data_IF_260426221184
#
_entry.id   IF_260426221184
#
_cell.length_a   1.000
_cell.length_b   1.000
_cell.length_c   1.000
_cell.angle_alpha   90.00
_cell.angle_beta   90.00
_cell.angle_gamma   90.00
#
_symmetry.space_group_name_H-M   'P 1'
#
loop_
_entity.id
_entity.type
_entity.pdbx_description
1 polymer ?
#
# COMPACT_ATOMS: atom_id res chain seq x y z
N UNK A 1 -18.94 18.62 13.27
CA UNK A 1 -19.48 17.96 12.28
C UNK A 1 -18.85 17.09 11.10
N UNK A 2 -18.87 18.44 10.15
CA UNK A 2 -17.94 17.96 8.55
C UNK A 2 -16.83 16.77 8.53
N UNK A 3 -15.70 16.95 9.88
CA UNK A 3 -14.90 15.95 9.74
C UNK A 3 -15.51 14.44 10.05
N UNK A 4 -15.90 14.23 10.61
CA UNK A 4 -17.24 12.92 11.16
C UNK A 4 -17.46 12.36 9.92
N UNK A 5 -18.94 13.13 9.06
CA UNK A 5 -18.96 13.08 8.24
C UNK A 5 -18.18 12.75 7.08
N UNK A 6 -17.12 13.42 6.97
CA UNK A 6 -15.51 13.35 5.90
C UNK A 6 -15.44 11.26 5.77
N UNK A 7 -15.08 11.33 7.27
CA UNK A 7 -14.45 10.19 7.45
C UNK A 7 -15.26 8.92 7.44
N UNK A 8 -16.74 9.19 7.74
CA UNK A 8 -17.84 8.13 7.06
C UNK A 8 -18.21 7.63 5.77
N UNK A 9 -18.05 9.08 5.34
CA UNK A 9 -18.05 9.27 3.48
C UNK A 9 -16.80 8.31 2.82
N UNK A 10 -15.97 8.71 3.71
CA UNK A 10 -14.48 7.50 2.98
C UNK A 10 -14.21 6.25 3.28
N UNK A 11 -15.30 5.71 5.09
CA UNK A 11 -15.24 4.57 4.92
C UNK A 11 -15.85 3.63 4.38
N UNK A 12 -17.01 4.40 3.72
CA UNK A 12 -18.15 3.36 2.73
C UNK A 12 -17.56 3.31 1.46
N UNK A 13 -17.02 4.80 1.17
CA UNK A 13 -16.91 4.57 0.02
C UNK A 13 -15.47 3.47 -0.39
N UNK A 14 -14.58 3.06 0.87
CA UNK A 14 -13.31 2.83 0.79
C UNK A 14 -13.71 0.72 1.02
N UNK A 15 -14.55 1.09 1.81
CA UNK A 15 -14.61 -0.39 2.06
C UNK A 15 -15.26 -1.09 0.60
N UNK A 16 -16.52 -0.18 0.53
CA UNK A 16 -17.31 -0.42 -1.15
C UNK A 16 -16.60 -0.76 -2.05
N UNK A 17 -15.99 -0.10 -2.42
CA UNK A 17 -14.28 -0.23 -3.30
C UNK A 17 -13.51 -1.45 -2.95
N UNK A 18 -13.26 -1.41 -1.70
CA UNK A 18 -12.51 -2.78 -1.48
C UNK A 18 -13.12 -3.47 -1.85
N UNK A 19 -14.09 -4.26 -1.45
CA UNK A 19 -15.30 -5.10 -2.27
C UNK A 19 -14.71 -5.40 -3.25
N UNK A 20 -15.11 -4.31 -4.19
CA UNK A 20 -15.60 -4.61 -5.94
C UNK A 20 -14.07 -4.49 -6.42
N UNK A 21 -12.94 -3.91 -6.60
CA UNK A 21 -11.77 -4.14 -6.74
C UNK A 21 -10.78 -5.67 -6.50
N UNK A 22 -11.34 -5.87 -5.30
CA UNK A 22 -10.64 -7.05 -4.68
C UNK A 22 -11.52 -8.37 -5.64
N UNK A 23 -12.75 -8.12 -5.92
CA UNK A 23 -13.64 -9.31 -6.92
C UNK A 23 -13.14 -9.33 -8.16
N UNK A 24 -12.46 -8.25 -8.21
CA UNK A 24 -12.57 -7.75 -9.86
C UNK A 24 -11.47 -8.84 -10.52
N UNK A 25 -11.42 -9.62 -11.31
CA UNK A 25 -11.02 -10.63 -12.00
C UNK A 25 -9.90 -10.45 -13.18
N UNK A 26 -8.83 -9.48 -12.83
CA UNK A 26 -7.92 -8.94 -13.71
C UNK A 26 -6.58 -9.68 -12.85
N UNK A 27 -6.55 -10.88 -12.18
CA UNK A 27 -5.70 -11.17 -11.80
C UNK A 27 -6.09 -12.53 -10.61
N UNK A 28 -5.08 -13.11 -9.86
CA UNK A 28 -5.17 -14.26 -8.81
C UNK A 28 -5.67 -13.37 -7.67
N UNK A 29 -7.04 -13.80 -7.10
CA UNK A 29 -7.76 -12.91 -5.45
C UNK A 29 -6.40 -13.31 -4.20
N UNK A 30 -5.29 -14.14 -4.41
CA UNK A 30 -4.41 -14.43 -3.62
C UNK A 30 -3.56 -13.22 -3.63
N UNK A 31 -3.17 -12.87 -4.72
CA UNK A 31 -2.05 -11.81 -5.20
C UNK A 31 -2.90 -10.18 -4.19
N UNK A 32 -3.76 -10.24 -4.93
CA UNK A 32 -4.82 -8.99 -3.95
C UNK A 32 -4.92 -8.88 -2.56
N UNK A 33 -5.21 -10.26 -1.88
CA UNK A 33 -5.46 -10.29 -0.71
C UNK A 33 -4.36 -10.34 0.16
N UNK A 34 -2.83 -11.15 -0.41
CA UNK A 34 -1.56 -10.92 -0.54
C UNK A 34 -1.08 -9.19 -0.11
N UNK A 35 -1.10 -8.25 -1.19
CA UNK A 35 -1.23 -6.91 -1.38
C UNK A 35 -1.47 -5.99 -0.61
N UNK A 36 -2.99 -6.48 -0.17
CA UNK A 36 -3.87 -6.01 0.96
C UNK A 36 -2.99 -5.99 2.45
N UNK A 37 -2.38 -7.48 2.33
CA UNK A 37 -1.77 -8.10 3.71
C UNK A 37 -0.69 -7.29 3.97
N UNK A 38 -0.04 -7.35 3.30
CA UNK A 38 2.08 -6.74 3.00
C UNK A 38 1.47 -5.07 3.26
N UNK A 39 0.76 -4.36 2.65
CA UNK A 39 0.63 -3.11 2.49
C UNK A 39 0.30 -2.82 3.98
N UNK A 40 -1.27 -3.53 4.15
CA UNK A 40 -1.11 -3.28 5.79
C UNK A 40 -0.17 -3.47 7.06
N UNK A 41 0.73 -4.76 6.95
CA UNK A 41 1.90 -4.93 7.86
C UNK A 41 2.47 -3.55 7.40
N UNK A 42 2.91 -3.10 6.44
CA UNK A 42 4.09 -1.90 6.45
C UNK A 42 3.58 -0.50 7.26
N UNK A 43 2.23 -0.51 6.74
CA UNK A 43 1.30 0.13 7.78
C UNK A 43 1.91 0.35 8.87
N UNK A 44 1.34 -0.93 9.66
CA UNK A 44 1.67 -1.03 10.95
C UNK A 44 2.94 -0.91 11.69
N UNK A 45 3.87 -1.01 11.33
CA UNK A 45 5.73 -0.96 11.39
C UNK A 45 5.49 0.38 10.93
N UNK A 46 5.64 1.32 9.77
CA UNK A 46 5.88 2.03 9.76
C UNK A 46 5.24 3.47 10.45
N UNK A 47 4.18 3.33 10.87
CA UNK A 47 3.21 4.45 11.32
C UNK A 47 3.63 4.59 12.58
N UNK A 48 3.90 3.85 13.54
CA UNK A 48 4.32 3.86 15.04
C UNK A 48 5.59 5.19 15.21
N UNK A 49 7.00 4.96 14.54
CA UNK A 49 7.82 5.88 14.41
C UNK A 49 7.06 6.89 14.52
N UNK A 50 6.67 7.46 12.87
CA UNK A 50 6.41 8.21 12.12
C UNK A 50 4.80 9.29 13.66
N UNK A 51 4.21 8.90 13.64
CA UNK A 51 3.50 9.36 14.76
C UNK A 51 4.45 9.61 15.77
N UNK A 52 4.67 8.84 16.99
CA UNK A 52 5.38 9.29 17.90
C UNK A 52 5.76 10.63 17.68
N UNK A 53 7.01 10.35 16.60
CA UNK A 53 8.06 11.19 16.21
C UNK A 53 7.07 12.89 16.14
N UNK A 54 5.84 12.58 15.61
CA UNK A 54 4.96 13.75 15.71
C UNK A 54 4.96 14.61 13.58
N UNK A 55 5.74 13.70 13.12
CA UNK A 55 6.03 14.40 12.20
C UNK A 55 4.10 14.08 11.23
N UNK A 56 3.69 13.29 11.64
CA UNK A 56 1.99 13.55 11.13
C UNK A 56 1.27 12.84 12.26
N UNK A 57 -0.25 13.60 12.47
CA UNK A 57 -1.07 13.43 13.26
C UNK A 57 -2.21 13.23 12.36
N UNK A 58 -3.04 12.28 13.45
CA UNK A 58 -4.74 12.27 12.62
C UNK A 58 -5.81 13.08 14.16
N UNK A 59 -5.50 13.95 14.53
CA UNK A 59 -6.51 14.43 15.35
C UNK A 59 -7.88 13.66 15.66
N UNK A 60 -8.24 13.73 14.62
CA UNK A 60 -9.73 12.88 14.46
C UNK A 60 -9.70 11.52 13.79
N UNK A 61 -10.38 10.83 14.70
CA UNK A 61 -10.27 9.21 13.92
C UNK A 61 -10.81 8.17 14.86
N UNK A 62 -11.38 7.08 14.06
CA UNK A 62 -12.21 5.81 15.04
C UNK A 62 -11.10 5.30 15.87
N UNK A 63 -11.51 4.53 17.04
CA UNK A 63 -10.86 4.02 18.13
C UNK A 63 -9.63 4.62 18.56
N UNK A 64 -9.02 6.06 18.69
CA UNK A 64 -8.34 6.77 19.25
C UNK A 64 -7.32 5.99 20.45
N UNK A 65 -8.37 5.45 20.98
CA UNK A 65 -7.76 4.36 22.44
C UNK A 65 -6.91 3.41 21.87
N UNK A 66 -7.35 2.66 21.08
CA UNK A 66 -6.47 1.55 20.48
C UNK A 66 -5.18 2.06 19.36
N UNK A 67 -5.76 2.67 18.77
CA UNK A 67 -4.85 3.36 17.25
C UNK A 67 -4.36 4.97 17.30
N UNK A 68 -3.09 5.18 17.03
CA UNK A 68 -3.04 6.81 16.91
C UNK A 68 -2.87 6.91 15.79
N UNK A 69 -3.22 5.98 14.63
CA UNK A 69 -3.56 6.36 13.31
C UNK A 69 -4.62 6.49 12.94
N UNK A 70 -5.30 6.88 11.74
CA UNK A 70 -6.36 6.89 10.77
C UNK A 70 -7.04 5.86 10.19
N UNK A 71 -7.33 4.97 10.75
CA UNK A 71 -7.81 3.54 10.49
C UNK A 71 -8.01 3.09 8.63
N UNK A 72 -8.96 4.45 8.27
CA UNK A 72 -9.52 4.75 6.97
C UNK A 72 -8.71 4.55 6.21
N UNK A 73 -7.53 5.26 6.41
CA UNK A 73 -6.40 6.15 5.69
C UNK A 73 -5.57 4.73 5.11
N UNK A 74 -4.94 4.03 6.27
CA UNK A 74 -4.04 3.49 6.37
C UNK A 74 -4.33 1.95 6.21
N UNK A 75 -5.18 1.31 6.62
CA UNK A 75 -5.89 -0.03 6.31
C UNK A 75 -7.11 -0.21 5.38
N UNK A 76 -8.13 1.03 4.73
CA UNK A 76 -8.69 0.90 3.68
C UNK A 76 -7.81 1.38 2.68
N UNK A 77 -8.34 2.54 2.44
CA UNK A 77 -7.33 3.25 1.48
C UNK A 77 -6.50 3.01 0.40
N UNK A 78 -5.39 3.17 1.21
CA UNK A 78 -3.88 2.59 0.88
C UNK A 78 -3.91 1.54 0.82
N UNK A 79 -4.49 0.22 1.39
CA UNK A 79 -3.96 -1.19 0.70
C UNK A 79 -5.10 -0.85 -0.20
N UNK A 80 -6.02 -0.82 -0.32
CA UNK A 80 -7.07 -1.04 -1.80
C UNK A 80 -6.19 -0.44 -2.62
N UNK A 81 -5.72 1.31 -2.68
CA UNK A 81 -4.78 1.62 -3.74
C UNK A 81 -3.95 0.55 -4.29
N UNK A 82 -2.96 0.18 -3.20
CA UNK A 82 -1.86 -0.93 -3.57
C UNK A 82 -2.59 -1.56 -4.61
N UNK A 83 -3.71 -2.26 -4.12
CA UNK A 83 -4.43 -3.33 -5.11
C UNK A 83 -4.50 -2.77 -6.58
N UNK A 84 -5.64 -1.75 -6.68
CA UNK A 84 -5.56 -1.00 -7.79
C UNK A 84 -4.28 -0.97 -8.82
N UNK A 85 -3.35 -0.14 -8.07
CA UNK A 85 -2.06 0.01 -8.94
C UNK A 85 -1.27 -1.03 -9.39
N UNK A 86 -0.97 -2.63 -8.53
CA UNK A 86 -1.15 -3.93 -9.22
C UNK A 86 -1.44 -4.47 -9.88
N UNK A 87 -2.60 -4.29 -10.05
CA UNK A 87 -4.33 -4.53 -11.29
C UNK A 87 -3.65 -3.36 -12.18
N UNK A 88 -3.46 -2.36 -12.18
CA UNK A 88 -3.24 -1.62 -13.15
C UNK A 88 -1.66 -1.86 -14.07
N UNK A 89 -0.90 -2.02 -13.15
CA UNK A 89 0.80 -2.34 -13.65
C UNK A 89 0.71 -3.79 -13.96
N UNK A 90 -0.36 -4.53 -14.27
CA UNK A 90 -0.12 -6.02 -14.03
C UNK A 90 0.85 -6.79 -15.59
N UNK A 91 0.42 -6.10 -16.22
CA UNK A 91 1.23 -6.49 -17.37
C UNK A 91 2.00 -5.46 -18.50
N UNK A 92 2.31 -4.26 -17.33
CA UNK A 92 3.37 -3.31 -18.06
C UNK A 92 4.90 -3.49 -17.65
N UNK A 93 5.51 -2.72 -18.61
CA UNK A 93 6.85 -2.70 -18.86
C UNK A 93 7.64 -2.50 -17.46
N UNK A 94 8.74 -2.82 -16.77
CA UNK A 94 9.28 -2.27 -15.78
C UNK A 94 9.21 -1.14 -15.47
N UNK A 95 9.40 -0.23 -16.88
CA UNK A 95 10.24 1.01 -16.64
C UNK A 95 8.85 2.12 -16.21
N UNK A 96 7.80 1.56 -17.75
CA UNK A 96 6.14 2.19 -17.28
C UNK A 96 5.40 1.64 -16.24
N UNK A 97 5.70 1.03 -14.71
CA UNK A 97 5.51 0.65 -14.02
C UNK A 97 5.94 1.60 -12.90
N UNK A 98 6.96 2.06 -13.35
CA UNK A 98 7.73 3.10 -12.14
C UNK A 98 7.19 4.43 -12.27
N UNK A 99 6.92 4.71 -13.76
CA UNK A 99 6.38 5.98 -14.09
C UNK A 99 4.84 5.85 -13.61
N UNK A 100 4.48 4.67 -14.13
CA UNK A 100 2.84 4.72 -13.53
C UNK A 100 2.62 4.94 -12.09
N UNK A 101 3.28 4.89 -10.90
CA UNK A 101 3.41 4.81 -9.51
C UNK A 101 2.72 6.57 -9.50
N UNK A 102 3.52 8.13 -9.94
CA UNK A 102 2.76 9.20 -9.82
C UNK A 102 1.67 9.16 -10.33
N UNK A 103 0.63 8.42 -11.25
CA UNK A 103 -0.79 8.49 -11.47
C UNK A 103 -1.37 8.01 -9.84
N UNK A 104 -0.88 7.26 -8.92
CA UNK A 104 -1.62 6.55 -8.03
C UNK A 104 -1.30 7.73 -6.64
N UNK A 105 0.32 7.60 -6.55
CA UNK A 105 0.68 8.61 -5.27
C UNK A 105 0.41 10.15 -5.33
N UNK A 106 0.39 10.70 -6.60
CA UNK A 106 -0.25 11.85 -6.92
C UNK A 106 -1.65 12.35 -6.64
N UNK A 107 -2.49 11.42 -7.26
CA UNK A 107 -3.76 12.08 -6.48
C UNK A 107 -4.03 11.82 -4.99
N UNK A 108 -3.66 10.66 -4.82
CA UNK A 108 -3.41 10.38 -2.98
C UNK A 108 -2.77 11.28 -2.04
N UNK A 109 -2.05 11.57 -2.54
CA UNK A 109 -1.00 12.81 -2.34
C UNK A 109 -1.73 14.07 -2.16
N UNK A 110 -2.67 14.66 -2.98
CA UNK A 110 -3.31 15.45 -3.58
C UNK A 110 -4.74 15.95 -2.77
N UNK A 111 -4.96 14.54 -2.26
CA UNK A 111 -6.30 14.18 -1.60
C UNK A 111 -5.38 14.51 -0.14
N UNK A 112 -5.16 13.91 0.24
CA UNK A 112 -4.11 13.78 1.63
C UNK A 112 -3.84 15.28 1.95
N UNK A 113 -3.19 16.73 0.98
CA UNK A 113 -2.86 17.90 1.05
C UNK A 113 -4.38 18.32 1.63
N UNK A 114 -5.30 18.30 0.58
CA UNK A 114 -6.38 18.79 1.02
C UNK A 114 -7.22 18.37 1.88
N UNK A 115 -7.05 17.23 2.70
CA UNK A 115 -7.76 16.82 3.79
C UNK A 115 -6.76 17.41 5.23
N UNK A 116 -5.40 17.75 4.70
CA UNK A 116 -4.59 18.46 5.59
C UNK A 116 -5.34 20.16 5.87
N UNK A 117 -5.76 20.82 4.90
CA UNK A 117 -6.04 22.09 5.03
C UNK A 117 -7.34 22.08 5.40
N UNK A 118 -8.33 21.20 4.88
CA UNK A 118 -9.50 21.52 5.16
C UNK A 118 -10.35 20.66 6.29
N UNK A 119 -9.65 19.71 6.70
CA UNK A 119 -10.26 18.69 7.86
C UNK A 119 -9.06 18.62 8.78
N UNK A 120 -9.49 18.00 9.90
CA UNK A 120 -8.91 17.59 10.88
C UNK A 120 -8.56 16.16 11.41
N UNK A 121 -8.62 15.33 9.92
CA UNK A 121 -8.53 13.60 9.36
C UNK A 121 -7.00 13.54 9.30
N UNK A 122 -6.01 14.73 9.31
CA UNK A 122 -4.14 14.74 8.83
C UNK A 122 -3.94 16.06 8.84
N UNK A 123 -3.21 16.03 9.59
CA UNK A 123 -1.96 17.03 10.11
C UNK A 123 -0.71 17.01 9.97
N UNK A 124 0.27 18.19 9.33
CA UNK A 124 1.53 17.82 8.64
C UNK A 124 2.20 18.60 9.78
N UNK A 125 3.49 18.03 10.86
CA UNK A 125 4.04 18.76 11.55
C UNK A 125 5.69 18.44 11.61
N UNK A 126 6.53 19.49 11.65
CA UNK A 126 8.24 19.39 11.99
C UNK A 126 8.83 19.10 10.46
N UNK A 127 8.13 19.81 9.29
CA UNK A 127 8.45 20.11 8.18
C UNK A 127 7.98 18.73 7.44
N UNK A 128 7.07 17.69 7.76
CA UNK A 128 6.74 17.56 6.79
C UNK A 128 5.72 18.22 6.33
N UNK A 129 5.92 17.61 4.89
CA UNK A 129 5.01 18.37 3.68
C UNK A 129 4.55 17.61 2.99
N UNK A 130 3.66 17.34 1.58
CA UNK A 130 2.88 16.95 0.52
C UNK A 130 4.43 16.13 -0.11
N UNK A 131 5.56 16.78 -0.42
CA UNK A 131 6.58 16.23 -1.08
C UNK A 131 7.19 15.37 -0.61
N UNK A 132 7.61 15.19 0.83
CA UNK A 132 7.50 14.06 1.86
C UNK A 132 6.56 13.20 1.16
N UNK A 133 5.04 13.57 1.48
CA UNK A 133 4.05 12.66 1.55
C UNK A 133 4.16 11.66 0.17
N UNK A 134 4.23 12.45 -1.03
CA UNK A 134 4.61 12.12 -2.64
C UNK A 134 5.69 10.67 -2.13
N UNK A 135 6.67 11.22 -1.77
CA UNK A 135 7.44 10.68 -1.63
C UNK A 135 7.19 9.22 -1.23
N UNK A 136 7.46 9.19 -0.39
CA UNK A 136 6.80 7.87 0.82
C UNK A 136 5.55 6.97 0.05
N UNK A 137 4.35 7.64 -0.15
CA UNK A 137 3.66 6.91 -0.76
C UNK A 137 4.19 5.81 -2.50
N UNK A 138 4.85 6.73 -3.06
CA UNK A 138 5.19 6.11 -4.17
C UNK A 138 7.05 5.25 -4.01
N UNK A 139 7.55 5.26 -2.58
CA UNK A 139 7.94 4.22 -2.43
C UNK A 139 7.43 2.99 -1.95
N UNK A 140 5.95 3.32 -0.99
CA UNK A 140 5.43 2.45 -0.58
C UNK A 140 5.18 1.31 -1.84
N UNK A 141 4.35 1.96 -2.76
CA UNK A 141 3.91 0.98 -3.43
C UNK A 141 4.15 0.57 -4.90
N UNK A 142 5.71 1.09 -4.99
CA UNK A 142 6.82 0.35 -5.43
C UNK A 142 7.29 -1.02 -4.60
N UNK A 143 7.55 -0.86 -3.55
CA UNK A 143 7.71 -1.74 -2.48
C UNK A 143 6.56 -2.65 -2.04
N UNK A 144 5.52 -2.78 -2.06
CA UNK A 144 4.76 -3.47 -2.04
C UNK A 144 4.21 -4.22 -3.34
N UNK A 145 4.56 -3.57 -4.52
CA UNK A 145 5.03 -4.19 -6.11
C UNK A 145 5.94 -5.55 -6.23
N UNK A 146 7.25 -4.49 -5.46
CA UNK A 146 8.36 -5.69 -5.64
C UNK A 146 8.56 -7.02 -4.63
N UNK A 147 7.76 -6.79 -3.66
CA UNK A 147 7.17 -8.09 -2.83
C UNK A 147 6.21 -8.72 -3.16
N UNK A 148 5.26 -8.86 -3.82
CA UNK A 148 4.18 -9.48 -4.38
C UNK A 148 5.07 -10.31 -5.82
N UNK A 149 6.04 -9.31 -6.80
CA UNK A 149 6.49 -10.01 -7.88
C UNK A 149 7.68 -10.44 -7.43
N UNK A 150 8.56 -10.37 -6.13
CA UNK A 150 9.34 -11.43 -5.68
C UNK A 150 8.39 -12.66 -5.05
N UNK A 151 7.39 -12.73 -4.77
CA UNK A 151 7.17 -13.88 -4.39
C UNK A 151 6.42 -14.35 -5.77
N UNK A 152 5.61 -14.26 -6.69
CA UNK A 152 5.73 -14.96 -7.98
C UNK A 152 6.71 -15.47 -8.48
N UNK A 153 8.12 -14.63 -8.47
CA UNK A 153 9.22 -15.51 -8.75
C UNK A 153 9.53 -16.42 -8.21
N UNK A 154 9.37 -16.08 -6.83
CA UNK A 154 9.89 -17.44 -6.15
C UNK A 154 8.67 -18.79 -6.26
N UNK A 155 7.62 -18.79 -6.23
CA UNK A 155 6.42 -19.42 -6.94
C UNK A 155 6.78 -19.93 -8.10
N UNK A 156 6.98 -19.81 -9.19
CA UNK A 156 7.50 -20.19 -10.14
C UNK A 156 8.91 -20.86 -10.01
N UNK A 157 9.74 -20.73 -9.16
CA UNK A 157 10.89 -21.25 -9.05
C UNK A 157 10.74 -22.42 -8.23
N UNK A 158 9.91 -22.15 -7.36
CA UNK A 158 9.41 -23.80 -6.95
C UNK A 158 8.69 -24.72 -7.67
N UNK A 159 8.18 -24.40 -8.32
CA UNK A 159 6.85 -25.10 -9.34
C UNK A 159 7.70 -25.40 -10.28
N UNK A 160 9.42 -25.11 -10.85
CA UNK A 160 10.04 -25.38 -11.96
C UNK A 160 11.03 -26.00 -11.79
N UNK A 161 10.99 -27.41 -11.89
CA UNK A 161 11.94 -28.82 -11.65
C UNK A 161 12.91 -28.61 -11.94
N UNK A 162 13.53 -28.19 -13.01
CA UNK A 162 14.61 -27.94 -13.59
C UNK A 162 15.38 -27.46 -12.74
N UNK A 163 15.49 -26.44 -12.18
CA UNK A 163 16.23 -25.41 -11.10
C UNK A 163 16.62 -26.16 -10.11
N UNK A 164 15.59 -26.78 -9.66
CA UNK A 164 15.89 -27.63 -8.36
C UNK A 164 16.46 -28.89 -8.94
N UNK A 165 16.49 -29.45 -9.41
CA UNK A 165 17.33 -30.57 -10.29
C UNK A 165 18.79 -29.90 -10.56
N UNK A 166 19.18 -28.83 -11.27
CA UNK A 166 20.20 -28.29 -11.45
C UNK A 166 21.37 -28.22 -9.86
N UNK A 167 20.36 -27.26 -9.13
CA UNK A 167 21.10 -26.82 -7.80
C UNK A 167 21.51 -28.37 -7.16
N UNK A 168 20.65 -29.51 -6.95
CA UNK A 168 21.13 -30.94 -6.16
C UNK A 168 22.14 -31.28 -7.36
N UNK A 169 22.44 -31.31 -8.76
CA UNK A 169 23.29 -31.62 -9.42
C UNK A 169 24.57 -30.92 -9.27
N UNK A 170 24.86 -29.34 -9.18
CA UNK A 170 25.41 -28.82 -8.50
C UNK A 170 26.41 -29.32 -7.55
N UNK A 171 25.79 -29.03 -6.50
CA UNK A 171 26.21 -29.99 -5.06
C UNK A 171 26.72 -30.96 -4.81
N UNK A 172 25.96 -32.47 -5.45
CA UNK A 172 26.68 -33.02 -5.66
C UNK A 172 28.02 -33.58 -6.79
N UNK A 173 28.47 -32.42 -7.31
CA UNK A 173 29.82 -32.38 -8.30
C UNK A 173 30.71 -31.94 -7.68
N UNK A 174 30.43 -31.57 -6.05
CA UNK A 174 31.75 -30.76 -4.96
C UNK A 174 31.57 -31.33 -4.25
N UNK A 175 31.27 -33.13 -3.72
CA UNK A 175 31.29 -33.46 -3.19
C UNK A 175 31.95 -34.80 -3.85
#
# INVERSE_FOLDING_TARGET
>A
MKDRTILNLLTTFGIGASIIFLLRRKGDLKDWFLIYFIKTLVSTVFDGPVIKTKYLQYPHRYLPKLFDSNIVFLYILFPLSCVMYNQFTYNMKTLKTIVSVFLFSGPMTLFENWLEKNTNLVKYNKGWNSYITLIVLSFTFLLVKGCIEGIRFLDKNIHNPSIATEKKNLQNKFE
#
